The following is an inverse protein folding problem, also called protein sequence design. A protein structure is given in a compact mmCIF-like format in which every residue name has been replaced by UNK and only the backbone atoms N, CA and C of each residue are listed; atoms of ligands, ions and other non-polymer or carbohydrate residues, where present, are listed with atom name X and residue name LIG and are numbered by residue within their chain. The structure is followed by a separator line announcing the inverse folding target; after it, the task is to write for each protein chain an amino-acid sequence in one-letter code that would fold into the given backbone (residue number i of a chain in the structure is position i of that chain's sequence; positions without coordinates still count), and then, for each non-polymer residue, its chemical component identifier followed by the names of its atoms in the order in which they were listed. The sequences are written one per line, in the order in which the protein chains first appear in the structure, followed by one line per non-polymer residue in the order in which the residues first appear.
data_IF_434497428320
#
_entry.id   IF_434497428320
#
_cell.length_a   1.000
_cell.length_b   1.000
_cell.length_c   1.000
_cell.angle_alpha   90.00
_cell.angle_beta   90.00
_cell.angle_gamma   90.00
#
_symmetry.space_group_name_H-M   'P 1'
#
loop_
_entity.id
_entity.type
_entity.pdbx_description
1 polymer ?
#
# COMPACT_ATOMS: atom_id res chain seq x y z
N UNK A 1 -6.01 -9.47 -18.77
CA UNK A 1 -6.13 -8.97 -17.63
C UNK A 1 -5.59 -10.21 -16.27
N UNK A 2 -5.27 -10.07 -15.42
CA UNK A 2 -4.56 -10.95 -13.96
C UNK A 2 -5.35 -10.67 -12.51
N UNK A 3 -5.52 -11.09 -12.16
CA UNK A 3 -6.41 -10.91 -10.63
C UNK A 3 -6.26 -12.28 -10.02
N UNK A 4 -6.15 -11.92 -8.63
CA UNK A 4 -5.56 -13.05 -7.82
C UNK A 4 -6.72 -14.00 -7.38
N UNK A 5 -6.29 -15.32 -7.39
CA UNK A 5 -7.70 -16.30 -7.56
C UNK A 5 -6.89 -16.90 -6.10
N UNK A 6 -5.89 -16.46 -5.47
CA UNK A 6 -5.63 -17.39 -4.24
C UNK A 6 -6.49 -16.53 -3.08
N UNK A 7 -6.13 -17.83 -2.03
CA UNK A 7 -7.48 -17.25 -0.63
C UNK A 7 -6.27 -15.93 -0.16
N UNK A 8 -5.47 -15.68 -0.12
CA UNK A 8 -4.82 -14.39 0.37
C UNK A 8 -5.07 -13.54 -0.56
N UNK A 9 -5.68 -13.26 -1.64
CA UNK A 9 -5.52 -12.16 -2.66
C UNK A 9 -4.61 -11.19 -3.54
N UNK A 10 -3.22 -12.08 -3.26
CA UNK A 10 -2.20 -11.70 -3.75
C UNK A 10 -1.75 -12.72 -4.50
N UNK A 11 -1.42 -11.94 -5.82
CA UNK A 11 -0.58 -12.70 -7.25
C UNK A 11 0.91 -12.40 -7.57
N UNK A 12 1.23 -11.86 -6.23
CA UNK A 12 2.67 -11.50 -5.67
C UNK A 12 3.21 -12.82 -5.00
N UNK A 13 4.11 -14.29 -6.09
CA UNK A 13 4.49 -15.21 -4.90
C UNK A 13 5.21 -14.55 -3.54
N UNK A 14 5.81 -15.40 -2.65
CA UNK A 14 6.27 -14.96 -1.24
C UNK A 14 7.90 -15.11 -1.55
N UNK A 15 8.22 -15.55 -1.99
CA UNK A 15 9.69 -15.66 -3.16
C UNK A 15 10.06 -14.26 -4.02
N UNK A 16 9.16 -13.92 -4.49
CA UNK A 16 9.10 -12.61 -5.26
C UNK A 16 8.92 -10.95 -4.78
N UNK A 17 9.07 -11.09 -3.36
CA UNK A 17 9.02 -9.32 -3.36
C UNK A 17 9.97 -8.81 -2.98
N UNK A 18 11.33 -9.34 -3.14
CA UNK A 18 12.48 -8.94 -3.21
C UNK A 18 13.00 -8.71 -4.43
N UNK A 19 12.62 -9.49 -5.44
CA UNK A 19 13.10 -9.19 -6.76
C UNK A 19 12.16 -8.21 -7.42
N UNK A 20 10.68 -7.86 -6.91
CA UNK A 20 9.76 -6.73 -7.35
C UNK A 20 10.18 -5.31 -6.95
N UNK A 21 10.92 -5.46 -5.36
CA UNK A 21 11.12 -4.19 -5.11
C UNK A 21 12.74 -4.21 -5.51
N UNK A 22 13.45 -5.00 -6.44
CA UNK A 22 14.67 -4.59 -7.21
C UNK A 22 13.96 -3.72 -8.18
N UNK A 23 13.05 -4.77 -9.08
CA UNK A 23 12.69 -4.17 -9.63
C UNK A 23 12.31 -2.79 -10.47
N UNK A 24 11.23 -2.61 -9.29
CA UNK A 24 10.94 -1.14 -8.77
C UNK A 24 12.06 -0.05 -8.62
N UNK A 25 13.05 -0.03 -7.71
CA UNK A 25 14.21 0.49 -7.20
C UNK A 25 14.94 0.69 -8.69
N UNK A 26 15.41 -0.22 -9.30
CA UNK A 26 16.04 0.03 -10.80
C UNK A 26 15.41 0.79 -11.78
N UNK A 27 14.25 0.66 -11.88
CA UNK A 27 13.39 1.31 -12.49
C UNK A 27 13.41 2.98 -12.48
N UNK A 28 13.15 3.39 -11.15
CA UNK A 28 13.07 4.26 -10.23
C UNK A 28 14.64 5.14 -11.06
N UNK A 29 15.75 4.27 -10.46
CA UNK A 29 17.42 4.25 -10.87
C UNK A 29 17.53 4.81 -12.19
N UNK A 30 16.91 4.17 -13.07
CA UNK A 30 17.21 4.40 -14.32
C UNK A 30 16.41 6.02 -14.84
N UNK A 31 15.57 5.96 -14.58
CA UNK A 31 14.80 7.61 -14.80
C UNK A 31 15.70 8.57 -13.85
N UNK A 32 15.86 8.81 -12.60
CA UNK A 32 16.98 9.19 -12.03
C UNK A 32 17.74 9.73 -12.82
N UNK A 33 18.58 8.84 -13.10
CA UNK A 33 20.39 8.61 -14.02
C UNK A 33 19.88 9.32 -14.90
N UNK A 34 18.88 9.52 -15.83
CA UNK A 34 18.38 10.49 -16.86
C UNK A 34 18.16 12.03 -16.82
N UNK A 35 18.14 12.45 -15.42
CA UNK A 35 17.70 13.67 -14.52
C UNK A 35 16.15 13.90 -14.18
N UNK A 36 15.55 12.95 -14.22
CA UNK A 36 14.29 13.12 -13.97
C UNK A 36 14.06 13.46 -12.41
N UNK A 37 13.76 14.11 -11.82
CA UNK A 37 13.04 14.31 -10.40
C UNK A 37 11.83 12.99 -10.09
N UNK A 38 12.22 12.12 -9.15
CA UNK A 38 11.34 10.97 -9.01
C UNK A 38 10.89 11.07 -7.33
N UNK A 39 10.47 11.92 -6.70
CA UNK A 39 10.28 12.28 -5.05
C UNK A 39 9.91 11.25 -4.75
N UNK A 40 8.56 10.44 -5.25
CA UNK A 40 7.85 9.59 -4.60
C UNK A 40 7.63 8.20 -5.87
N UNK A 41 7.12 7.31 -4.96
CA UNK A 41 6.74 5.68 -5.69
C UNK A 41 5.95 5.31 -5.06
N UNK A 42 5.07 4.86 -5.85
CA UNK A 42 3.66 4.20 -4.92
C UNK A 42 3.79 2.84 -5.62
N UNK A 43 4.28 1.31 -4.59
CA UNK A 43 4.18 0.34 -5.35
C UNK A 43 3.00 -0.57 -5.06
N UNK A 44 1.70 0.05 -4.82
CA UNK A 44 0.74 -0.64 -5.22
C UNK A 44 -0.85 -0.01 -4.88
N UNK A 45 -1.16 -0.53 -5.87
CA UNK A 45 -2.20 -0.08 -6.58
C UNK A 45 -3.67 -0.30 -5.57
N UNK A 46 -4.60 0.48 -4.77
CA UNK A 46 -5.60 -0.17 -4.39
C UNK A 46 -5.65 -1.80 -3.51
N UNK A 47 -5.00 -1.60 -2.34
CA UNK A 47 -4.45 -2.69 -1.77
C UNK A 47 -5.55 -3.43 -1.00
N UNK A 48 -7.10 -2.36 -0.47
CA UNK A 48 -7.84 -2.85 0.01
C UNK A 48 -9.15 -3.80 -0.64
N UNK A 49 -8.78 -3.81 -2.35
CA UNK A 49 -9.71 -3.96 -3.46
C UNK A 49 -9.51 -5.36 -3.33
N UNK A 50 -10.65 -6.40 -3.19
CA UNK A 50 -10.82 -7.58 -4.05
C UNK A 50 -10.88 -7.95 -5.32
N UNK A 51 -9.46 -7.89 -6.38
CA UNK A 51 -9.56 -8.11 -7.44
C UNK A 51 -9.97 -9.16 -7.83
N UNK A 52 -10.12 -10.47 -7.25
CA UNK A 52 -10.72 -11.71 -7.36
C UNK A 52 -11.96 -11.73 -7.82
N UNK A 53 -11.89 -12.94 -9.09
CA UNK A 53 -12.84 -13.03 -10.19
C UNK A 53 -13.97 -14.68 -9.69
N UNK A 54 -14.89 -14.88 -10.08
CA UNK A 54 -15.44 -15.40 -9.87
C UNK A 54 -14.56 -16.80 -10.68
N UNK A 55 -14.31 -17.88 -10.93
CA UNK A 55 -14.12 -18.65 -11.65
C UNK A 55 -14.58 -18.70 -13.11
N UNK A 56 -13.97 -18.69 -13.86
CA UNK A 56 -14.56 -18.51 -15.49
C UNK A 56 -15.31 -16.87 -15.65
N UNK A 57 -15.34 -16.15 -15.06
CA UNK A 57 -14.97 -14.45 -15.40
C UNK A 57 -14.05 -14.10 -15.44
N UNK A 58 -13.96 -13.26 -17.01
CA UNK A 58 -12.92 -12.14 -17.07
C UNK A 58 -12.63 -11.13 -15.81
N UNK A 59 -11.76 -11.14 -15.63
CA UNK A 59 -10.84 -10.12 -14.82
C UNK A 59 -11.54 -8.53 -15.75
N UNK A 60 -12.29 -7.47 -15.11
CA UNK A 60 -12.64 -6.16 -15.21
C UNK A 60 -11.16 -4.98 -15.96
N UNK A 61 -10.15 -5.61 -14.64
CA UNK A 61 -8.98 -4.89 -14.86
C UNK A 61 -7.75 -5.57 -14.23
N UNK A 62 -6.63 -5.19 -14.16
CA UNK A 62 -5.39 -6.20 -13.22
C UNK A 62 -5.67 -5.19 -12.27
N UNK A 63 -5.16 -6.55 -11.22
CA UNK A 63 -5.23 -6.10 -9.63
C UNK A 63 -4.32 -6.52 -9.09
N UNK A 64 -3.75 -6.51 -7.66
CA UNK A 64 -3.69 -7.37 -6.68
C UNK A 64 -3.78 -6.56 -5.40
N UNK A 65 -4.12 -7.20 -4.48
CA UNK A 65 -4.74 -6.92 -3.12
C UNK A 65 -3.71 -7.30 -2.62
N UNK A 66 -3.26 -6.37 -1.73
CA UNK A 66 -2.27 -6.52 -0.27
C UNK A 66 -3.09 -6.38 1.16
N UNK A 67 -2.47 -7.42 1.97
CA UNK A 67 -2.73 -7.18 3.66
C UNK A 67 -2.10 -6.60 3.76
N UNK A 68 -1.39 -5.81 5.17
CA UNK A 68 -1.22 -5.46 5.90
C UNK A 68 0.34 -6.02 6.11
N UNK A 69 -0.06 -7.27 6.22
CA UNK A 69 1.35 -8.08 6.09
C UNK A 69 2.06 -7.86 4.84
N UNK A 70 1.76 -7.79 4.22
CA UNK A 70 2.37 -8.54 2.61
C UNK A 70 2.53 -6.63 2.40
N UNK A 71 2.11 -5.84 2.43
CA UNK A 71 2.46 -4.21 2.13
C UNK A 71 3.68 -4.24 3.27
N UNK A 72 3.77 -4.62 4.38
CA UNK A 72 4.71 -4.33 4.98
C UNK A 72 5.97 -4.83 4.59
N UNK A 73 5.92 -6.23 4.03
CA UNK A 73 7.02 -7.03 3.72
C UNK A 73 7.66 -6.14 2.13
N UNK A 74 7.14 -5.81 1.32
CA UNK A 74 7.27 -4.95 0.04
C UNK A 74 7.72 -3.61 0.27
N UNK A 75 7.13 -3.11 1.51
CA UNK A 75 7.63 -2.21 1.58
C UNK A 75 8.74 -1.48 2.68
N UNK A 76 9.65 -2.45 3.29
CA UNK A 76 10.48 -3.09 4.21
C UNK A 76 11.63 -3.51 2.90
N UNK A 77 11.32 -4.31 2.02
CA UNK A 77 12.16 -4.42 0.59
C UNK A 77 12.53 -3.38 -0.15
N UNK A 78 11.61 -2.55 -0.26
CA UNK A 78 11.73 -1.87 -1.35
C UNK A 78 12.41 -0.19 -0.54
N UNK A 79 12.71 0.14 0.67
CA UNK A 79 13.33 0.36 1.42
C UNK A 79 14.81 0.77 1.21
N UNK A 80 14.94 -1.02 1.38
CA UNK A 80 16.46 -1.33 1.54
C UNK A 80 17.11 -1.47 0.44
N UNK A 81 16.09 -1.41 -0.88
CA UNK A 81 16.67 -1.27 -2.38
C UNK A 81 16.45 -0.08 -2.98
N UNK A 82 15.71 1.06 -2.11
CA UNK A 82 16.36 2.32 -2.46
C UNK A 82 17.46 2.94 -2.02
N UNK A 83 17.50 2.86 -0.63
CA UNK A 83 18.28 2.62 0.31
C UNK A 83 20.27 2.41 -0.48
N UNK A 84 20.59 1.07 -0.93
CA UNK A 84 21.13 0.44 -1.78
C UNK A 84 21.47 1.50 -2.93
N UNK A 85 20.44 1.32 -3.69
CA UNK A 85 20.44 2.53 -5.17
C UNK A 85 21.28 3.99 -4.74
N UNK A 86 20.90 4.10 -3.42
CA UNK A 86 21.53 5.63 -3.43
C UNK A 86 20.45 6.84 -3.68
N UNK A 87 19.01 6.37 -3.64
CA UNK A 87 17.87 6.84 -4.41
C UNK A 87 17.22 8.14 -3.26
N UNK A 88 16.98 9.10 -3.23
CA UNK A 88 15.74 10.21 -2.21
C UNK A 88 14.85 9.61 -2.59
N UNK A 89 13.97 9.27 -3.42
CA UNK A 89 12.79 8.72 -3.84
C UNK A 89 12.19 8.28 -2.01
N UNK A 90 11.58 8.59 -2.01
CA UNK A 90 10.22 8.27 -0.71
C UNK A 90 8.91 7.19 -1.35
N UNK A 91 8.54 6.44 -0.62
CA UNK A 91 7.54 5.14 -0.77
C UNK A 91 6.27 6.04 -0.46
N UNK A 92 5.14 6.35 -1.23
CA UNK A 92 3.95 6.42 -0.83
C UNK A 92 3.01 5.25 -0.79
N UNK A 93 2.67 5.46 0.38
CA UNK A 93 1.50 4.47 0.83
C UNK A 93 0.35 4.89 0.64
N UNK A 94 -0.76 3.77 0.44
CA UNK A 94 -2.65 4.06 0.60
C UNK A 94 -2.67 3.93 -0.59
N UNK A 95 -2.72 4.90 -1.79
CA UNK A 95 -4.09 4.06 -2.83
C UNK A 95 -4.78 4.11 -3.19
N UNK A 96 -5.51 4.12 -1.79
CA UNK A 96 -6.45 3.25 -1.26
C UNK A 96 -7.97 3.55 -2.14
N UNK A 97 -8.76 3.06 -2.84
CA UNK A 97 -9.73 3.24 -3.48
C UNK A 97 -10.46 4.34 -3.75
N UNK A 98 -10.66 4.90 -2.20
CA UNK A 98 -11.63 6.01 -1.38
C UNK A 98 -10.96 6.45 0.01
N UNK A 99 -11.61 7.23 0.21
CA UNK A 99 -10.91 7.80 1.77
C UNK A 99 -10.90 6.93 2.91
N UNK A 100 -11.94 6.68 2.77
CA UNK A 100 -12.57 5.93 4.06
C UNK A 100 -11.76 4.09 4.72
N UNK A 101 -11.23 4.10 3.95
CA UNK A 101 -9.26 2.68 4.44
C UNK A 101 -8.83 3.68 4.95
N UNK A 102 -8.61 4.92 4.56
CA UNK A 102 -7.14 5.50 5.21
C UNK A 102 -7.65 5.58 6.81
N UNK A 103 -9.07 5.40 6.94
CA UNK A 103 -8.86 5.80 8.74
C UNK A 103 -10.11 5.04 9.29
N UNK A 104 -10.96 4.24 8.57
CA UNK A 104 -12.03 3.76 9.58
C UNK A 104 -11.29 2.22 9.46
N UNK A 105 -12.14 1.05 10.75
CA UNK A 105 -11.88 -0.43 10.89
C UNK A 105 -12.97 -1.04 10.48
N UNK A 106 -13.75 -0.38 9.28
CA UNK A 106 -15.03 -1.22 8.34
C UNK A 106 -14.49 -2.10 8.01
N UNK A 107 -15.32 -3.18 7.63
CA UNK A 107 -15.35 -4.37 6.73
C UNK A 107 -14.03 -4.69 5.94
N UNK A 108 -12.81 -5.25 6.72
CA UNK A 108 -12.11 -6.24 6.30
C UNK A 108 -10.67 -5.20 6.98
N UNK A 109 -10.65 -5.20 8.60
CA UNK A 109 -9.65 -5.02 8.76
C UNK A 109 -8.33 -5.18 8.37
N UNK A 110 -8.21 -6.16 7.77
CA UNK A 110 -6.74 -6.83 7.24
C UNK A 110 -6.35 -5.90 6.13
N UNK A 111 -7.06 -4.32 5.53
CA UNK A 111 -7.14 -3.90 4.26
C UNK A 111 -7.30 -2.48 4.47
N UNK A 112 -7.37 -1.89 5.72
CA UNK A 112 -7.98 -0.77 6.31
C UNK A 112 -7.10 -0.18 7.54
N UNK A 113 -7.72 0.81 8.11
CA UNK A 113 -7.15 1.91 8.95
C UNK A 113 -5.69 2.07 8.56
N UNK A 114 -5.36 2.72 7.83
CA UNK A 114 -3.87 2.37 7.55
C UNK A 114 -3.18 3.27 8.42
N UNK A 115 -3.76 3.97 8.55
CA UNK A 115 -2.92 5.51 9.61
C UNK A 115 -2.55 5.35 10.43
N UNK A 116 -3.34 4.44 11.48
CA UNK A 116 -3.21 3.12 12.52
C UNK A 116 -2.13 2.31 12.69
N UNK A 117 -2.44 1.58 11.38
CA UNK A 117 -1.65 0.41 11.41
C UNK A 117 0.18 0.85 10.79
N UNK A 118 0.38 1.78 9.98
CA UNK A 118 1.59 1.88 9.39
C UNK A 118 2.15 3.44 10.05
N UNK A 119 1.60 4.13 10.95
CA UNK A 119 2.26 5.15 11.18
C UNK A 119 2.23 5.28 12.90
N UNK A 120 0.95 4.18 13.83
CA UNK A 120 1.20 4.24 15.11
C UNK A 120 2.11 3.10 15.49
N UNK A 121 3.23 3.28 16.46
CA UNK A 121 4.11 2.41 16.87
C UNK A 121 3.11 1.61 18.00
N UNK A 122 2.17 1.97 18.65
CA UNK A 122 1.18 1.12 19.72
C UNK A 122 0.26 0.52 19.06
N UNK A 123 -0.46 0.91 18.05
CA UNK A 123 -1.69 0.43 17.81
C UNK A 123 -1.48 -1.18 17.90
N UNK A 124 -2.79 -1.77 18.26
CA UNK A 124 -2.98 -3.08 18.10
C UNK A 124 -4.49 -3.03 18.05
N UNK A 125 -5.06 -4.31 17.55
CA UNK A 125 -6.29 -4.69 16.91
C UNK A 125 -6.75 -6.19 17.12
N UNK A 126 -7.73 -6.67 16.62
CA UNK A 126 -7.70 -7.85 16.36
C UNK A 126 -7.24 -8.23 15.76
N UNK A 127 -7.39 -7.90 14.25
CA UNK A 127 -6.69 -8.25 12.75
C UNK A 127 -5.24 -8.06 13.14
N UNK A 128 -4.96 -7.60 14.00
CA UNK A 128 -3.10 -7.80 13.75
C UNK A 128 -2.77 -8.97 15.04
N UNK A 129 -3.87 -9.47 15.42
CA UNK A 129 -2.97 -10.80 16.49
C UNK A 129 -3.19 -9.62 17.84
N UNK A 130 -3.52 -8.37 18.15
CA UNK A 130 -3.52 -7.66 19.09
C UNK A 130 -1.99 -7.64 19.58
N UNK A 131 -1.05 -7.90 18.36
CA UNK A 131 0.48 -6.86 19.02
C UNK A 131 0.75 -6.20 18.24
N UNK A 132 1.20 -5.20 19.41
CA UNK A 132 1.61 -3.71 18.80
C UNK A 132 2.35 -3.29 17.67
N UNK A 133 2.21 -2.89 16.96
CA UNK A 133 2.98 -1.71 16.22
C UNK A 133 2.95 -2.74 15.31
N UNK A 134 2.68 -3.86 15.12
CA UNK A 134 2.91 -5.37 13.94
C UNK A 134 3.43 -4.49 12.62
N UNK A 135 2.27 -3.65 12.33
CA UNK A 135 2.56 -3.46 10.60
C UNK A 135 3.09 -2.04 10.66
N UNK A 136 3.62 -1.30 11.42
CA UNK A 136 4.47 0.09 11.66
C UNK A 136 5.43 0.09 10.51
N UNK A 137 5.24 1.46 9.97
CA UNK A 137 6.34 1.72 8.61
C UNK A 137 7.21 3.22 8.65
N UNK A 138 6.78 3.72 9.90
CA UNK A 138 6.82 5.06 10.20
C UNK A 138 8.33 5.11 10.55
N UNK A 139 9.30 4.14 11.04
CA UNK A 139 10.59 4.04 11.36
C UNK A 139 11.63 3.68 10.12
N UNK A 140 10.95 3.62 9.08
CA UNK A 140 11.88 3.50 7.60
C UNK A 140 12.30 4.40 6.44
N UNK A 141 13.71 4.57 6.26
CA UNK A 141 14.19 5.59 6.22
C UNK A 141 12.81 6.69 4.76
N UNK A 142 12.76 6.02 3.94
CA UNK A 142 12.10 6.52 2.66
C UNK A 142 10.55 6.20 2.87
N UNK A 143 10.12 6.00 4.24
CA UNK A 143 8.57 5.85 4.26
C UNK A 143 7.80 7.18 4.83
N UNK A 144 7.51 8.50 4.14
CA UNK A 144 7.53 9.32 4.77
C UNK A 144 5.75 9.62 5.71
N UNK A 145 5.70 10.44 6.41
CA UNK A 145 3.93 10.44 7.13
C UNK A 145 3.02 10.82 5.91
N UNK A 146 3.17 10.39 4.87
CA UNK A 146 1.82 10.80 3.85
C UNK A 146 0.98 9.35 3.38
N UNK A 147 -0.16 9.54 3.43
CA UNK A 147 -0.99 8.97 2.35
C UNK A 147 -1.75 9.46 1.56
N UNK A 148 -2.32 8.55 0.60
CA UNK A 148 -2.92 8.83 -0.09
C UNK A 148 -3.90 7.49 -0.63
N UNK A 149 -5.41 8.58 -1.47
CA UNK A 149 -6.49 7.78 -1.83
C UNK A 149 -6.78 8.41 -2.99
N UNK A 150 -7.57 7.25 -3.69
CA UNK A 150 -8.25 7.93 -5.04
C UNK A 150 -10.01 8.87 -4.47
N UNK A 151 -10.10 9.67 -5.45
CA UNK A 151 -11.29 10.69 -5.26
C UNK A 151 -12.28 9.53 -5.55
N UNK A 152 -12.66 8.35 -6.04
CA UNK A 152 -13.75 8.15 -6.34
C UNK A 152 -14.87 7.96 -5.06
N UNK A 153 -16.27 8.19 -5.45
CA UNK A 153 -17.26 8.60 -4.43
C UNK A 153 -17.31 10.15 -3.26
N UNK A 154 -16.23 10.41 -3.67
CA UNK A 154 -16.37 11.62 -3.07
C UNK A 154 -17.28 12.86 -3.35
N UNK A 155 -17.73 13.09 -4.32
CA UNK A 155 -18.92 13.60 -5.00
C UNK A 155 -20.33 13.04 -4.15
N UNK A 156 -20.56 12.56 -3.43
CA UNK A 156 -22.04 12.46 -2.81
C UNK A 156 -21.77 12.77 -1.16
N UNK A 157 -20.12 13.25 -0.40
CA UNK A 157 -20.14 13.62 0.92
C UNK A 157 -19.07 14.40 0.91
N UNK A 158 -19.10 15.60 0.92
CA UNK A 158 -18.33 16.72 1.68
C UNK A 158 -17.47 16.08 3.12
N UNK A 159 -18.27 15.68 3.75
CA UNK A 159 -18.60 14.88 4.81
C UNK A 159 -17.47 13.57 4.96
N UNK A 160 -17.15 13.05 4.30
CA UNK A 160 -16.05 11.90 4.56
C UNK A 160 -14.71 12.38 4.05
N UNK A 161 -14.75 13.59 2.76
CA UNK A 161 -13.11 14.25 2.49
C UNK A 161 -12.93 14.86 3.97
N UNK A 162 -13.86 15.43 4.48
CA UNK A 162 -13.60 16.79 5.61
C UNK A 162 -13.17 15.63 7.22
N UNK A 163 -14.06 14.72 7.37
CA UNK A 163 -13.30 13.49 8.18
C UNK A 163 -12.08 12.84 7.81
N UNK A 164 -12.10 12.43 6.82
CA UNK A 164 -10.64 12.05 6.69
C UNK A 164 -9.19 12.75 6.54
N UNK A 165 -9.12 14.39 6.27
CA UNK A 165 -8.32 15.29 6.57
C UNK A 165 -7.83 15.58 7.99
N UNK A 166 -9.29 15.21 8.82
CA UNK A 166 -9.17 15.61 9.74
C UNK A 166 -8.67 14.46 10.75
N UNK A 167 -8.40 13.32 10.43
CA UNK A 167 -7.92 11.97 10.67
C UNK A 167 -6.22 11.58 10.31
N UNK A 168 -6.81 12.04 9.50
CA UNK A 168 -5.08 11.85 8.66
C UNK A 168 -4.00 12.68 8.79
#
# INVERSE_FOLDING_TARGET
ASSNQDEDKNNLKDEHYEDFAEFLATVTKHFVDQGYNIPLISPINEPQVDWRKTPGADAEQEGCSYTHEKTKILVTALNDKLEEKGLATNILLGEASRWEPIYTTNSGGYYSNLVDHYFNPDYKNYYNGNEEGKYYLGNLKHVPNILCAHSYHTDKTWSSLKTAREKA
#
